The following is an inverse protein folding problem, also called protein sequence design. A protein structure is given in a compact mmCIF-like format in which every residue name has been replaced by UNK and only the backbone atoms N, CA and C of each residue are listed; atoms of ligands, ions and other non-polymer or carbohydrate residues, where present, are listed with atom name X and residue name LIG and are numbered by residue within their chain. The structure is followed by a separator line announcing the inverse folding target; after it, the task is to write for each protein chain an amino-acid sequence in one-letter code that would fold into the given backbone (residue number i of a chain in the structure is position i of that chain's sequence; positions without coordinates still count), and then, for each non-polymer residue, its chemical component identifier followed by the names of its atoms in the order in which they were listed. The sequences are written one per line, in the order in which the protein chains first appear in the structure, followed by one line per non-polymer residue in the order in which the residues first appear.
data_IF_724659944633
#
_entry.id   IF_724659944633
#
_cell.length_a   1.000
_cell.length_b   1.000
_cell.length_c   1.000
_cell.angle_alpha   90.00
_cell.angle_beta   90.00
_cell.angle_gamma   90.00
#
_symmetry.space_group_name_H-M   'P 1'
#
loop_
_entity.id
_entity.type
_entity.pdbx_description
1 polymer ?
#
# COMPACT_ATOMS: atom_id res chain seq x y z
N UNK A 1 -12.80 5.37 -0.11
CA UNK A 1 -12.34 6.85 -0.58
C UNK A 1 -10.77 6.65 -0.82
N UNK A 2 -10.33 6.84 -1.47
CA UNK A 2 -8.48 6.53 -1.39
C UNK A 2 -8.07 7.81 -1.74
N UNK A 3 -7.40 8.39 -0.55
CA UNK A 3 -6.68 9.76 -0.92
C UNK A 3 -4.97 9.67 -0.92
N UNK A 4 -4.83 9.84 -2.15
CA UNK A 4 -3.36 10.21 -2.42
C UNK A 4 -2.68 11.61 -2.63
N UNK A 5 -1.90 12.02 -1.29
CA UNK A 5 -0.70 13.41 -1.12
C UNK A 5 0.49 13.03 -2.20
N UNK A 6 0.59 14.29 -2.80
CA UNK A 6 1.74 13.77 -3.01
C UNK A 6 2.34 15.32 -2.15
N UNK A 7 4.01 14.97 -2.29
CA UNK A 7 4.55 16.01 -1.28
C UNK A 7 5.99 16.30 -2.37
N UNK A 8 7.14 17.25 -1.67
CA UNK A 8 8.40 17.61 -1.84
C UNK A 8 8.66 17.74 -3.92
N UNK A 9 7.41 18.57 -4.41
CA UNK A 9 8.12 18.66 -5.57
C UNK A 9 7.79 17.04 -6.47
N UNK A 10 6.87 16.10 -6.34
CA UNK A 10 6.23 14.91 -6.46
C UNK A 10 7.29 13.83 -6.25
N UNK A 11 8.00 13.76 -5.84
CA UNK A 11 9.29 13.20 -4.80
C UNK A 11 8.90 12.29 -4.06
N UNK A 12 7.52 12.12 -3.14
CA UNK A 12 7.06 11.43 -2.30
C UNK A 12 5.41 11.62 -2.73
N UNK A 13 5.11 10.35 -2.51
CA UNK A 13 3.48 9.92 -2.15
C UNK A 13 2.84 8.95 -1.49
N UNK A 14 1.85 9.93 -0.92
CA UNK A 14 1.34 9.09 0.38
C UNK A 14 -0.19 8.75 0.00
N UNK A 15 -0.85 7.36 0.00
CA UNK A 15 -2.17 7.44 -0.63
C UNK A 15 -2.20 6.49 0.85
N UNK A 16 -3.62 6.68 1.32
CA UNK A 16 -3.84 6.27 2.37
C UNK A 16 -5.50 5.33 1.71
N UNK A 17 -5.79 3.97 2.47
CA UNK A 17 -7.49 3.66 2.07
C UNK A 17 -7.83 3.22 3.12
N UNK A 18 -8.92 4.08 3.38
CA UNK A 18 -9.55 3.94 4.57
C UNK A 18 -11.09 3.22 4.62
N UNK A 19 -11.61 1.69 4.68
CA UNK A 19 -12.69 1.19 4.50
C UNK A 19 -13.39 1.03 5.83
N UNK A 20 -14.82 1.38 5.79
CA UNK A 20 -15.71 0.68 6.84
C UNK A 20 -17.16 0.03 6.57
N UNK A 21 -17.23 -0.52 7.29
CA UNK A 21 -18.38 -1.76 6.96
C UNK A 21 -19.18 -0.57 8.17
N UNK A 22 -20.35 0.19 7.50
CA UNK A 22 -21.83 1.06 7.56
C UNK A 22 -22.40 0.03 8.99
N UNK A 23 -22.84 -1.25 8.55
CA UNK A 23 -24.09 -2.44 9.14
C UNK A 23 -23.03 -2.83 10.26
N UNK A 24 -21.73 -3.31 9.93
CA UNK A 24 -21.09 -4.27 11.05
C UNK A 24 -20.60 -2.38 11.92
N UNK A 25 -20.34 -1.68 11.31
CA UNK A 25 -19.87 -0.15 12.21
C UNK A 25 -18.02 -0.52 12.64
N UNK A 26 -17.62 -1.79 11.64
CA UNK A 26 -16.07 -2.07 12.00
C UNK A 26 -15.65 -1.69 10.30
N UNK A 27 -14.06 -1.48 10.79
CA UNK A 27 -13.24 -1.54 10.03
C UNK A 27 -12.83 -2.56 8.76
N UNK A 28 -13.11 -2.23 7.17
CA UNK A 28 -12.88 -3.21 6.70
C UNK A 28 -11.41 -3.39 6.16
N UNK A 29 -11.11 -2.28 5.44
CA UNK A 29 -9.36 -1.87 5.40
C UNK A 29 -9.13 -0.78 5.32
N UNK A 30 -7.61 -1.09 5.86
CA UNK A 30 -7.15 0.52 6.66
C UNK A 30 -5.49 -0.17 5.89
N UNK A 31 -5.12 0.45 4.63
CA UNK A 31 -3.93 0.79 4.04
C UNK A 31 -3.15 2.12 3.97
N UNK A 32 -1.86 1.92 4.06
CA UNK A 32 -1.00 3.10 4.00
C UNK A 32 -0.02 2.67 3.13
N UNK A 33 0.19 2.87 1.99
CA UNK A 33 1.16 2.97 0.79
C UNK A 33 2.20 4.19 0.63
N UNK A 34 3.25 4.34 1.09
CA UNK A 34 4.43 5.27 1.09
C UNK A 34 5.47 5.38 -0.27
N UNK A 35 5.28 5.84 -1.44
CA UNK A 35 6.08 6.28 -2.20
C UNK A 35 7.45 7.32 -2.36
N UNK A 36 8.70 7.24 -2.61
CA UNK A 36 9.47 8.06 -3.08
C UNK A 36 10.03 7.25 -4.06
N UNK A 37 10.33 9.02 -4.85
CA UNK A 37 10.04 9.06 -6.53
C UNK A 37 11.41 9.50 -6.83
N UNK A 38 12.43 8.79 -7.33
CA UNK A 38 13.74 8.98 -7.30
C UNK A 38 13.51 9.05 -9.28
N UNK A 39 14.79 9.79 -9.99
CA UNK A 39 15.11 10.60 -11.12
C UNK A 39 14.57 8.92 -12.03
N UNK A 40 15.41 7.54 -11.67
CA UNK A 40 15.33 6.39 -12.75
C UNK A 40 14.66 4.98 -11.71
N UNK A 41 14.29 5.89 -10.57
CA UNK A 41 13.60 4.71 -9.52
C UNK A 41 12.75 5.40 -8.54
N UNK A 42 12.03 4.01 -8.08
CA UNK A 42 11.04 4.68 -7.22
C UNK A 42 10.53 3.03 -6.14
N UNK A 43 10.82 3.98 -4.97
CA UNK A 43 10.88 3.06 -3.41
C UNK A 43 9.55 3.40 -2.95
N UNK A 44 8.86 2.07 -2.90
CA UNK A 44 7.18 2.21 -2.30
C UNK A 44 7.65 1.20 -0.83
N UNK A 45 6.62 1.35 0.18
CA UNK A 45 6.57 0.60 1.43
C UNK A 45 4.95 0.66 1.40
N UNK A 46 4.09 -0.47 1.59
CA UNK A 46 3.42 -0.98 2.21
C UNK A 46 2.63 -1.54 3.00
N UNK A 47 1.71 -1.06 3.77
CA UNK A 47 1.11 -1.65 5.23
C UNK A 47 -0.07 -1.13 5.57
N UNK A 48 -1.00 -2.59 5.90
CA UNK A 48 -2.45 -2.29 5.59
C UNK A 48 -2.96 -3.92 6.28
N UNK A 49 -3.78 -3.72 7.22
CA UNK A 49 -5.05 -4.56 7.71
C UNK A 49 -6.04 -4.67 6.98
N UNK A 50 -6.15 -5.73 6.06
CA UNK A 50 -7.75 -6.50 5.65
C UNK A 50 -8.55 -7.19 6.08
N UNK A 51 -9.72 -7.18 6.25
CA UNK A 51 -10.84 -8.11 7.30
C UNK A 51 -11.52 -8.66 6.19
N UNK A 52 -11.77 -9.86 6.23
CA UNK A 52 -12.97 -10.65 4.74
C UNK A 52 -13.37 -11.55 5.71
N UNK A 53 -14.83 -11.10 6.06
CA UNK A 53 -15.62 -12.18 6.96
C UNK A 53 -15.22 -12.24 8.38
N UNK A 54 -14.61 -13.44 8.75
CA UNK A 54 -14.13 -13.29 9.93
C UNK A 54 -12.98 -13.57 9.88
N UNK A 55 -12.09 -13.40 9.08
CA UNK A 55 -10.19 -13.47 8.89
C UNK A 55 -9.92 -12.01 8.75
N UNK A 56 -9.23 -11.97 9.40
CA UNK A 56 -7.88 -10.40 9.44
C UNK A 56 -6.92 -10.58 8.64
N UNK A 57 -6.34 -10.26 7.54
CA UNK A 57 -4.82 -10.57 7.12
C UNK A 57 -4.67 -8.85 7.11
N UNK A 58 -3.00 -9.16 7.86
CA UNK A 58 -2.24 -7.98 7.61
C UNK A 58 -0.72 -8.00 7.08
N UNK A 59 -0.65 -7.30 6.24
CA UNK A 59 0.21 -7.34 4.84
C UNK A 59 1.27 -6.32 5.13
N UNK A 60 2.39 -6.50 4.83
CA UNK A 60 3.67 -5.53 4.50
C UNK A 60 4.57 -5.82 3.58
N UNK A 61 4.55 -4.79 2.32
CA UNK A 61 5.19 -5.13 1.55
C UNK A 61 6.18 -3.86 1.30
N UNK A 62 7.51 -4.48 0.61
CA UNK A 62 8.61 -3.22 0.02
C UNK A 62 8.66 -3.48 -1.83
N UNK A 63 8.35 -2.26 -2.11
CA UNK A 63 8.40 -1.88 -3.57
C UNK A 63 9.37 -1.57 -4.46
N UNK A 64 9.66 -1.99 -5.05
CA UNK A 64 10.85 -1.22 -5.83
C UNK A 64 10.60 -0.92 -7.43
N UNK A 65 10.78 -0.16 -7.60
CA UNK A 65 9.96 0.37 -9.58
C UNK A 65 11.23 1.34 -10.37
N UNK A 66 11.65 0.38 -11.52
CA UNK A 66 12.77 1.15 -11.95
C UNK A 66 12.16 1.58 -12.97
N UNK A 67 12.32 3.01 -12.92
CA UNK A 67 11.64 4.13 -13.98
C UNK A 67 11.74 3.82 -16.24
N UNK A 68 10.98 3.20 -16.40
CA UNK A 68 11.40 3.14 -17.99
C UNK A 68 11.24 1.31 -18.47
N UNK A 69 11.45 0.59 -17.12
CA UNK A 69 11.63 -0.82 -17.53
C UNK A 69 10.31 -1.41 -17.15
N UNK A 70 9.41 -0.89 -16.31
CA UNK A 70 7.42 -1.46 -16.06
C UNK A 70 7.76 -2.57 -15.21
N UNK A 71 9.01 -3.16 -14.19
CA UNK A 71 8.99 -3.89 -13.50
C UNK A 71 8.79 -3.51 -12.24
N UNK A 72 7.75 -3.66 -11.27
CA UNK A 72 7.75 -3.46 -9.67
C UNK A 72 8.28 -4.50 -8.76
N UNK A 73 9.19 -4.61 -8.58
CA UNK A 73 9.63 -6.35 -7.92
C UNK A 73 9.24 -5.80 -6.35
N UNK A 74 8.37 -6.82 -6.18
CA UNK A 74 7.94 -6.73 -4.75
C UNK A 74 8.85 -8.11 -4.01
N UNK A 75 9.58 -6.95 -3.17
CA UNK A 75 10.75 -8.52 -2.54
C UNK A 75 9.94 -8.74 -1.12
N UNK A 76 9.05 -8.81 -0.80
CA UNK A 76 8.37 -9.37 0.43
C UNK A 76 7.39 -9.85 0.45
N UNK A 77 7.05 -10.60 -1.06
CA UNK A 77 5.94 -11.72 -1.31
C UNK A 77 5.10 -12.40 0.15
N UNK A 78 4.29 -11.50 -0.03
CA UNK A 78 3.48 -12.04 1.58
C UNK A 78 3.88 -13.59 1.71
N UNK A 79 3.67 -14.12 3.07
CA UNK A 79 3.93 -15.38 3.61
C UNK A 79 2.26 -15.14 4.24
N UNK A 80 1.63 -15.97 3.56
CA UNK A 80 0.39 -16.66 3.92
C UNK A 80 0.41 -17.74 3.77
N UNK A 81 0.47 -18.44 5.41
CA UNK A 81 0.40 -19.72 5.20
C UNK A 81 -0.91 -20.04 5.38
N UNK A 82 -1.07 -21.13 4.03
CA UNK A 82 -2.71 -21.76 3.83
C UNK A 82 -3.00 -22.76 5.03
#
# INVERSE_FOLDING_TARGET
MASALTLADEKVSLKHTLERDLKKKAWRDRSLTFWYHGSCFSLGFEAGKRTIGTFTDSQYRFLVSLKGVGTVVDLWGGTGTY
#
